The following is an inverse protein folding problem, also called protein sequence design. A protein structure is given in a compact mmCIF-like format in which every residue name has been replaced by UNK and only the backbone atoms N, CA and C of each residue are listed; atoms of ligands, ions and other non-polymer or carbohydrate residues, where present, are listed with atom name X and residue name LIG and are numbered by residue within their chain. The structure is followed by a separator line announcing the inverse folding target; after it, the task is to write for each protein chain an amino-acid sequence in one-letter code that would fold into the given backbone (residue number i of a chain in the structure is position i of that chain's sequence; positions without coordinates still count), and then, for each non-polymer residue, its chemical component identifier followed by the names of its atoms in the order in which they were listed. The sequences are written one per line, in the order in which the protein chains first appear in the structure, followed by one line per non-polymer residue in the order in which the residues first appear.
data_IF_990124974358
#
_entry.id   IF_990124974358
#
_cell.length_a   1.000
_cell.length_b   1.000
_cell.length_c   1.000
_cell.angle_alpha   90.00
_cell.angle_beta   90.00
_cell.angle_gamma   90.00
#
_symmetry.space_group_name_H-M   'P 1'
#
loop_
_entity.id
_entity.type
_entity.pdbx_description
1 polymer ?
#
# COMPACT_ATOMS: atom_id res chain seq x y z
N UNK A 1 47.54 24.41 -28.85
CA UNK A 1 47.13 23.46 -29.40
C UNK A 1 46.34 23.45 -27.68
N UNK A 2 45.06 24.00 -27.85
CA UNK A 2 44.35 24.19 -26.58
C UNK A 2 43.50 23.07 -26.17
N UNK A 3 43.16 22.75 -25.10
CA UNK A 3 42.73 21.65 -24.15
C UNK A 3 40.74 21.46 -24.41
N UNK A 4 40.45 22.03 -25.11
CA UNK A 4 38.83 22.55 -24.95
C UNK A 4 38.10 21.10 -24.97
N UNK A 5 38.57 19.85 -25.47
CA UNK A 5 37.70 18.69 -25.47
C UNK A 5 37.84 17.72 -24.30
N UNK A 6 38.90 18.34 -23.61
CA UNK A 6 39.32 17.10 -22.28
C UNK A 6 38.26 17.65 -21.28
N UNK A 7 37.79 19.06 -21.08
CA UNK A 7 36.83 19.31 -20.24
C UNK A 7 35.18 18.81 -20.17
N UNK A 8 35.53 19.03 -21.59
CA UNK A 8 33.39 18.51 -21.88
C UNK A 8 33.55 17.08 -21.44
N UNK A 9 34.69 16.02 -21.13
CA UNK A 9 34.88 14.37 -21.51
C UNK A 9 34.31 14.85 -19.76
N UNK A 10 35.10 15.06 -19.01
CA UNK A 10 35.13 15.12 -17.36
C UNK A 10 33.01 15.71 -16.69
N UNK A 11 32.90 16.58 -17.74
CA UNK A 11 32.07 17.27 -17.13
C UNK A 11 30.50 16.30 -17.75
N UNK A 12 30.64 15.42 -18.60
CA UNK A 12 29.56 14.60 -18.86
C UNK A 12 29.64 13.37 -18.16
N UNK A 13 30.72 13.09 -18.17
CA UNK A 13 31.35 11.78 -16.66
C UNK A 13 30.26 11.57 -15.29
N UNK A 14 30.30 13.11 -14.87
CA UNK A 14 30.24 13.45 -13.40
C UNK A 14 28.58 13.27 -13.64
N UNK A 15 27.61 14.18 -14.51
CA UNK A 15 26.35 13.70 -14.29
C UNK A 15 25.72 12.71 -14.66
N UNK A 16 26.83 11.52 -15.24
CA UNK A 16 26.07 10.04 -15.49
C UNK A 16 26.10 9.20 -14.21
N UNK A 17 26.32 9.79 -12.84
CA UNK A 17 26.86 8.88 -11.79
C UNK A 17 25.44 9.80 -10.74
N UNK A 18 24.75 10.58 -10.66
CA UNK A 18 23.83 10.57 -9.87
C UNK A 18 22.59 10.40 -10.11
N UNK A 19 22.42 9.05 -10.08
CA UNK A 19 20.81 9.13 -10.57
C UNK A 19 20.37 7.54 -9.40
N UNK A 20 21.55 6.62 -8.76
CA UNK A 20 21.37 5.86 -8.25
C UNK A 20 21.58 6.15 -6.66
N UNK A 21 20.88 6.62 -5.95
CA UNK A 21 20.48 6.85 -4.75
C UNK A 21 19.07 7.50 -4.07
N UNK A 22 18.14 6.68 -4.92
CA UNK A 22 16.60 6.65 -3.89
C UNK A 22 16.84 5.23 -2.93
N UNK A 23 16.54 5.63 -1.53
CA UNK A 23 16.30 4.85 -0.97
C UNK A 23 14.96 3.63 -1.67
N UNK A 24 15.40 2.65 -1.59
CA UNK A 24 14.39 1.48 -1.83
C UNK A 24 13.25 1.50 -0.60
N UNK A 25 13.00 2.39 0.12
CA UNK A 25 11.57 2.22 0.80
C UNK A 25 10.13 2.64 -0.22
N UNK A 26 10.34 1.91 -1.26
CA UNK A 26 9.18 1.83 -2.25
C UNK A 26 8.28 0.15 -1.49
N UNK A 27 7.66 0.59 -0.50
CA UNK A 27 6.45 -0.24 -0.46
C UNK A 27 5.99 0.07 -1.74
N UNK A 28 5.73 -0.89 -2.91
CA UNK A 28 5.08 -0.99 -3.87
C UNK A 28 3.70 -0.16 -3.48
N UNK A 29 3.37 0.77 -3.77
CA UNK A 29 1.64 0.97 -3.83
C UNK A 29 1.52 0.59 -5.29
N UNK A 30 1.28 -1.07 -5.38
CA UNK A 30 0.28 -1.19 -6.84
C UNK A 30 -0.98 -0.59 -6.14
N UNK A 31 -1.02 0.25 -7.06
CA UNK A 31 -2.69 0.91 -7.73
C UNK A 31 -3.65 0.72 -7.17
N UNK A 32 -3.55 1.08 -5.74
CA UNK A 32 -4.48 0.95 -4.23
C UNK A 32 -4.98 2.57 -5.14
N UNK A 33 -6.38 2.33 -5.39
CA UNK A 33 -7.24 2.95 -6.15
C UNK A 33 -7.27 4.65 -4.58
N UNK A 34 -7.12 5.61 -5.35
CA UNK A 34 -6.54 6.32 -4.47
C UNK A 34 -7.86 6.88 -3.33
N UNK A 35 -8.19 6.20 -2.48
CA UNK A 35 -9.45 6.36 -1.60
C UNK A 35 -8.92 7.66 -0.78
N UNK A 36 -10.10 8.38 -0.93
CA UNK A 36 -9.70 9.32 0.30
C UNK A 36 -10.26 9.35 1.46
N UNK A 37 -9.43 9.09 2.26
CA UNK A 37 -9.68 8.84 4.02
C UNK A 37 -10.26 9.80 4.07
N UNK A 38 -10.14 10.97 3.71
CA UNK A 38 -11.87 11.95 4.16
C UNK A 38 -13.01 12.00 3.68
N UNK A 39 -13.12 10.80 2.78
CA UNK A 39 -14.13 10.17 2.40
C UNK A 39 -15.33 10.75 3.34
N UNK A 40 -16.37 11.76 3.10
CA UNK A 40 -17.20 12.15 4.17
C UNK A 40 -18.77 11.54 3.86
N UNK A 41 -19.30 11.54 4.45
CA UNK A 41 -21.00 10.97 4.21
C UNK A 41 -21.81 11.82 3.90
N UNK A 42 -22.63 12.09 3.32
CA UNK A 42 -23.84 12.89 2.66
C UNK A 42 -24.13 14.40 3.73
N UNK A 43 -23.91 13.46 5.20
CA UNK A 43 -24.24 14.66 5.95
C UNK A 43 -22.51 15.28 6.81
N UNK A 44 -21.71 14.68 5.82
CA UNK A 44 -20.23 16.19 6.14
C UNK A 44 -19.48 15.46 7.08
N UNK A 45 -19.60 14.19 8.05
CA UNK A 45 -19.29 13.25 9.04
C UNK A 45 -18.36 12.37 8.23
N UNK A 46 -17.03 11.94 8.82
CA UNK A 46 -16.22 10.54 8.41
C UNK A 46 -16.79 9.49 7.95
N UNK A 47 -16.84 8.80 6.65
CA UNK A 47 -17.76 7.66 6.39
C UNK A 47 -17.05 6.80 6.99
N UNK A 48 -16.85 5.98 8.28
CA UNK A 48 -16.53 4.89 8.94
C UNK A 48 -17.06 3.88 8.15
N UNK A 49 -18.14 3.70 7.51
CA UNK A 49 -18.18 2.18 7.34
C UNK A 49 -17.63 1.98 5.38
N UNK A 50 -17.30 3.33 4.75
CA UNK A 50 -16.68 3.54 3.31
C UNK A 50 -14.67 2.61 3.70
N UNK A 51 -14.36 3.72 5.11
CA UNK A 51 -13.50 3.04 5.90
C UNK A 51 -13.15 1.76 6.14
N UNK A 52 -14.00 1.04 7.14
CA UNK A 52 -13.92 -0.41 7.44
C UNK A 52 -14.03 -1.08 5.88
N UNK A 53 -14.96 -1.07 4.24
CA UNK A 53 -14.22 -1.24 3.24
C UNK A 53 -13.28 -1.50 2.63
N UNK A 54 -12.58 -0.08 2.64
CA UNK A 54 -11.47 -0.09 2.32
C UNK A 54 -10.63 -1.10 3.16
N UNK A 55 -10.18 -1.12 4.29
CA UNK A 55 -9.41 -1.78 5.11
C UNK A 55 -9.30 -3.44 4.83
N UNK A 56 -11.07 -3.80 4.68
CA UNK A 56 -10.76 -5.08 4.43
C UNK A 56 -10.62 -5.62 3.02
N UNK A 57 -11.30 -4.71 1.76
CA UNK A 57 -10.16 -4.61 0.61
C UNK A 57 -8.71 -4.98 0.55
N UNK A 58 -8.15 -4.24 1.38
CA UNK A 58 -6.58 -4.00 1.55
C UNK A 58 -5.99 -5.24 2.20
N UNK A 59 -6.44 -5.84 3.52
CA UNK A 59 -6.48 -7.36 3.35
C UNK A 59 -6.61 -8.29 2.80
N UNK A 60 -7.78 -8.16 1.74
CA UNK A 60 -8.01 -9.33 0.33
C UNK A 60 -6.72 -9.06 -0.54
N UNK A 61 -6.22 -8.18 -0.70
CA UNK A 61 -5.42 -7.80 -1.52
C UNK A 61 -3.84 -8.22 -0.80
N UNK A 62 -3.75 -8.10 0.50
CA UNK A 62 -2.36 -8.83 0.51
C UNK A 62 -2.61 -10.56 0.99
N UNK A 63 -3.55 -11.12 0.97
CA UNK A 63 -4.22 -11.81 0.71
C UNK A 63 -3.70 -13.12 -0.52
N UNK A 64 -4.06 -12.13 -1.68
CA UNK A 64 -3.74 -12.57 -3.10
C UNK A 64 -2.32 -12.70 -3.18
N UNK A 65 -2.01 -11.29 -2.57
CA UNK A 65 -0.31 -11.46 -2.54
C UNK A 65 0.38 -12.63 -2.37
N UNK A 66 -0.07 -13.27 -1.17
CA UNK A 66 0.33 -14.39 -0.37
C UNK A 66 0.41 -15.90 -1.15
N UNK A 67 -0.90 -15.51 -2.06
CA UNK A 67 -0.87 -16.91 -2.97
C UNK A 67 -0.14 -16.64 -4.00
N UNK A 68 0.03 -15.86 -4.49
CA UNK A 68 1.01 -15.31 -5.58
C UNK A 68 2.36 -15.63 -5.09
N UNK A 69 2.83 -15.85 -4.00
CA UNK A 69 4.23 -16.31 -3.50
C UNK A 69 3.98 -17.67 -3.43
N UNK A 70 3.17 -18.23 -2.67
CA UNK A 70 2.72 -19.38 -2.77
C UNK A 70 3.25 -20.39 -4.18
N UNK A 71 2.50 -19.94 -5.11
CA UNK A 71 1.82 -20.26 -6.35
C UNK A 71 3.65 -20.43 -7.14
N UNK A 72 4.30 -18.71 -6.71
CA UNK A 72 5.51 -18.91 -7.42
C UNK A 72 6.91 -19.87 -7.08
N UNK A 73 6.44 -20.47 -5.96
CA UNK A 73 7.33 -21.39 -5.63
C UNK A 73 6.57 -22.92 -5.92
N UNK A 74 5.21 -22.85 -5.88
CA UNK A 74 5.14 -24.17 -6.55
C UNK A 74 5.37 -25.18 -7.84
N UNK A 75 5.37 -23.54 -8.59
CA UNK A 75 6.04 -24.10 -10.43
C UNK A 75 7.22 -24.38 -10.17
N UNK A 76 8.21 -24.00 -9.65
CA UNK A 76 9.26 -24.44 -9.51
C UNK A 76 10.23 -25.91 -9.03
N UNK A 77 10.92 -26.29 -9.97
CA UNK A 77 11.30 -27.81 -10.07
C UNK A 77 12.09 -28.00 -8.08
N UNK A 78 11.79 -29.12 -7.25
CA UNK A 78 12.34 -29.54 -6.11
C UNK A 78 13.99 -29.11 -5.94
N UNK A 79 14.71 -29.19 -7.12
CA UNK A 79 16.18 -29.16 -7.32
C UNK A 79 16.87 -28.03 -7.23
N UNK A 80 15.86 -26.85 -8.05
CA UNK A 80 16.17 -25.63 -7.80
C UNK A 80 16.49 -24.95 -6.50
N UNK A 81 15.71 -25.61 -5.72
CA UNK A 81 16.41 -24.98 -4.10
C UNK A 81 17.59 -25.51 -3.27
N UNK A 82 17.84 -26.34 -3.82
CA UNK A 82 19.38 -26.73 -3.68
C UNK A 82 20.60 -25.95 -3.53
N UNK A 83 21.57 -25.82 -2.60
CA UNK A 83 22.78 -25.14 -2.74
C UNK A 83 22.06 -23.66 -1.86
N UNK A 84 23.27 -22.87 -2.13
CA UNK A 84 22.92 -21.33 -1.09
C UNK A 84 22.03 -20.42 -1.51
N UNK A 85 22.04 -20.55 -2.60
CA UNK A 85 21.00 -19.27 -3.21
C UNK A 85 20.08 -19.68 -3.56
N UNK A 86 19.12 -21.37 -3.50
CA UNK A 86 17.95 -21.86 -3.37
C UNK A 86 17.51 -21.71 -2.22
N UNK A 87 18.34 -22.24 -0.73
CA UNK A 87 17.90 -21.71 0.71
C UNK A 87 17.43 -20.26 0.78
N UNK A 88 18.17 -18.66 0.23
CA UNK A 88 18.06 -17.51 0.27
C UNK A 88 16.92 -17.39 -0.33
N UNK A 89 16.32 -17.63 -1.50
CA UNK A 89 15.35 -18.06 -1.99
C UNK A 89 13.75 -17.84 -1.18
N UNK A 90 14.21 -18.97 -0.84
CA UNK A 90 13.11 -20.06 0.61
C UNK A 90 13.02 -18.74 1.72
N UNK A 91 14.04 -18.27 2.21
CA UNK A 91 13.99 -17.66 3.11
C UNK A 91 13.49 -16.11 2.93
N UNK A 92 13.59 -15.60 1.77
CA UNK A 92 13.14 -14.48 1.49
C UNK A 92 11.44 -14.40 0.96
N UNK A 93 11.18 -15.68 0.14
CA UNK A 93 9.59 -15.62 -0.20
C UNK A 93 8.86 -16.02 1.66
N UNK A 94 9.37 -17.18 2.12
CA UNK A 94 8.86 -16.93 3.96
C UNK A 94 9.15 -15.11 4.27
N UNK A 95 9.78 -14.43 4.37
CA UNK A 95 9.85 -13.31 4.86
C UNK A 95 8.75 -12.80 3.96
N UNK A 96 8.70 -12.66 2.97
CA UNK A 96 7.65 -11.82 2.09
C UNK A 96 6.09 -12.70 2.73
N UNK A 97 5.77 -13.54 2.22
CA UNK A 97 4.43 -14.08 3.39
C UNK A 97 4.22 -13.39 4.54
N UNK A 98 5.12 -13.73 5.44
CA UNK A 98 4.98 -13.05 7.44
C UNK A 98 5.11 -11.48 6.94
N UNK A 99 5.65 -11.14 6.04
CA UNK A 99 5.22 -9.81 5.88
C UNK A 99 3.89 -9.21 5.33
N UNK A 100 3.49 -9.91 4.41
CA UNK A 100 2.21 -9.88 4.01
C UNK A 100 0.92 -10.00 4.91
N UNK A 101 1.04 -11.14 5.88
CA UNK A 101 0.32 -11.31 6.91
C UNK A 101 0.23 -10.73 8.01
N UNK A 102 1.07 -9.83 7.90
CA UNK A 102 0.96 -8.92 8.96
C UNK A 102 0.48 -7.55 8.84
N UNK A 103 0.37 -7.58 7.24
CA UNK A 103 -0.53 -6.26 6.70
C UNK A 103 -1.55 -6.74 6.54
N UNK A 104 -2.03 -7.95 6.16
CA UNK A 104 -3.40 -8.47 6.52
C UNK A 104 -3.82 -8.14 7.72
N UNK A 105 -3.54 -9.01 8.86
CA UNK A 105 -4.12 -8.39 9.92
C UNK A 105 -3.97 -7.13 10.54
N UNK A 106 -3.42 -6.19 10.19
CA UNK A 106 -3.38 -4.44 10.44
C UNK A 106 -4.32 -4.40 9.92
N UNK A 107 -4.76 -4.72 8.76
CA UNK A 107 -6.02 -4.11 7.86
C UNK A 107 -6.94 -4.63 8.32
N UNK A 108 -7.07 -5.94 8.88
CA UNK A 108 -8.61 -6.19 9.22
C UNK A 108 -8.67 -5.27 10.91
N UNK A 109 -7.93 -5.26 11.41
CA UNK A 109 -7.78 -4.63 13.03
C UNK A 109 -8.68 -2.91 12.66
N UNK A 110 -7.95 -2.25 11.21
CA UNK A 110 -8.19 -0.91 11.14
C UNK A 110 -9.73 -1.08 10.79
N UNK A 111 -9.96 -2.31 10.03
CA UNK A 111 -11.61 -2.38 9.17
C UNK A 111 -12.34 -2.54 11.01
N UNK A 112 -12.21 -3.47 11.95
CA UNK A 112 -13.07 -3.49 13.06
C UNK A 112 -12.66 -2.74 13.73
N UNK A 113 -11.99 -1.03 13.53
CA UNK A 113 -11.99 -0.27 14.56
C UNK A 113 -13.16 0.78 13.94
N UNK A 114 -12.84 0.62 12.45
CA UNK A 114 -14.19 1.73 11.42
C UNK A 114 -15.36 1.16 11.71
N UNK A 115 -15.42 -0.46 11.87
CA UNK A 115 -16.82 -0.84 11.64
C UNK A 115 -17.64 -0.37 13.33
N UNK A 116 -16.73 -0.75 14.31
CA UNK A 116 -17.24 0.18 15.70
C UNK A 116 -17.67 1.23 15.74
N UNK A 117 -16.86 2.48 14.86
CA UNK A 117 -17.04 3.68 14.83
C UNK A 117 -18.26 4.01 14.20
N UNK A 118 -18.53 3.48 12.82
CA UNK A 118 -19.98 3.57 12.50
C UNK A 118 -21.00 2.77 12.85
N UNK A 119 -20.84 2.00 13.90
CA UNK A 119 -21.95 1.38 14.68
C UNK A 119 -22.00 2.39 16.07
N UNK A 120 -21.27 2.97 16.67
CA UNK A 120 -20.99 4.14 17.54
C UNK A 120 -22.05 5.64 17.04
N UNK A 121 -21.93 6.09 15.77
CA UNK A 121 -22.03 7.07 14.94
C UNK A 121 -23.37 7.60 15.18
N UNK A 122 -23.69 8.30 16.08
CA UNK A 122 -25.23 8.63 16.31
C UNK A 122 -26.08 9.28 15.09
N UNK A 123 -26.93 8.74 14.64
CA UNK A 123 -27.68 8.89 13.81
C UNK A 123 -28.24 10.36 13.62
N UNK A 124 -27.84 11.32 13.32
CA UNK A 124 -28.37 12.57 13.88
C UNK A 124 -29.14 12.95 12.43
N UNK A 125 -30.58 13.00 12.88
CA UNK A 125 -31.37 13.35 11.81
C UNK A 125 -31.10 15.13 11.61
N UNK A 126 -30.75 15.33 10.24
CA UNK A 126 -30.80 16.66 9.31
C UNK A 126 -31.69 17.36 10.10
N UNK A 127 -31.25 18.57 10.76
CA UNK A 127 -32.28 19.05 11.45
C UNK A 127 -33.23 19.75 10.34
N UNK A 128 -34.36 19.28 9.89
CA UNK A 128 -35.55 19.67 8.71
C UNK A 128 -35.16 21.47 9.17
N UNK A 129 -34.77 22.25 7.57
CA UNK A 129 -34.86 23.54 7.77
C UNK A 129 -36.08 24.11 8.31
N UNK A 130 -36.07 24.75 9.91
CA UNK A 130 -36.51 24.89 10.67
C UNK A 130 -36.75 26.81 9.87
N UNK A 131 -37.92 27.07 9.74
CA UNK A 131 -39.04 28.18 9.57
C UNK A 131 -38.62 29.38 9.41
N UNK A 132 -38.62 29.67 8.26
CA UNK A 132 -38.57 31.57 7.89
C UNK A 132 -39.75 31.74 8.28
N UNK A 133 -40.11 32.18 9.39
CA UNK A 133 -41.39 32.93 10.19
C UNK A 133 -41.12 34.52 9.10
N UNK A 134 -42.15 34.61 8.75
CA UNK A 134 -42.80 36.45 7.97
C UNK A 134 -43.92 36.46 8.47
N UNK A 135 -43.99 36.90 9.59
CA UNK A 135 -45.01 37.78 10.35
C UNK A 135 -44.97 39.59 9.57
#
# INVERSE_FOLDING_TARGET
MKTDTAQYFTLVSIVAFCIIATPMSAFATDQIAEFDLNATNTQGDVDHNALAHFYENQAKVMQTKIDEQVEALSHKPRSSYFGKHGQDIKKHVKYKIDQFEKAADQNLQKAAYHKKMAEEQPNRPAFAKSGRTKG
#
